data_IF_117654946759
#
_entry.id   IF_117654946759
#
_cell.length_a   1.000
_cell.length_b   1.000
_cell.length_c   1.000
_cell.angle_alpha   90.00
_cell.angle_beta   90.00
_cell.angle_gamma   90.00
#
_symmetry.space_group_name_H-M   'P 1'
#
loop_
_entity.id
_entity.type
_entity.pdbx_description
1 polymer ?
#
# COMPACT_ATOMS: atom_id res chain seq x y z
N UNK A 1 -18.35 4.27 0.07
CA UNK A 1 -17.98 2.98 0.70
C UNK A 1 -16.41 2.35 0.64
N UNK A 2 -16.06 1.99 -0.85
CA UNK A 2 -15.19 1.34 -0.90
C UNK A 2 -14.47 2.57 -1.31
N UNK A 3 -14.58 3.49 -2.30
CA UNK A 3 -13.29 4.40 -2.41
C UNK A 3 -13.13 5.59 -0.67
N UNK A 4 -14.21 5.23 0.11
CA UNK A 4 -13.53 6.27 1.18
C UNK A 4 -12.84 5.22 2.15
N UNK A 5 -12.88 4.11 1.75
CA UNK A 5 -11.52 3.22 2.57
C UNK A 5 -9.98 3.35 1.91
N UNK A 6 -10.52 3.37 0.75
CA UNK A 6 -9.05 3.71 -0.02
C UNK A 6 -8.62 4.99 0.04
N UNK A 7 -9.55 6.12 0.33
CA UNK A 7 -8.87 7.67 0.57
C UNK A 7 -8.19 7.62 1.52
N UNK A 8 -8.82 7.18 2.88
CA UNK A 8 -8.14 6.96 4.34
C UNK A 8 -6.84 6.39 4.17
N UNK A 9 -7.26 4.85 3.72
CA UNK A 9 -5.99 4.66 3.33
C UNK A 9 -4.77 4.75 2.58
N UNK A 10 -5.25 5.39 1.85
CA UNK A 10 -3.86 5.75 1.55
C UNK A 10 -3.53 7.70 1.63
N UNK A 11 -4.15 8.03 2.85
CA UNK A 11 -3.45 8.84 3.16
C UNK A 11 -2.30 9.26 3.72
N UNK A 12 -1.61 10.31 3.58
CA UNK A 12 -0.36 10.53 4.31
C UNK A 12 -0.41 10.67 5.77
N UNK A 13 -1.49 11.04 6.12
CA UNK A 13 -1.82 11.34 7.45
C UNK A 13 -3.40 10.61 7.89
N UNK A 14 -3.34 10.18 9.08
CA UNK A 14 -4.56 10.35 9.62
C UNK A 14 -4.54 10.36 11.33
N UNK A 15 -5.84 11.07 11.26
CA UNK A 15 -6.15 11.78 12.49
C UNK A 15 -6.76 10.07 13.50
N UNK A 16 -6.83 10.15 14.75
CA UNK A 16 -7.53 9.31 15.22
C UNK A 16 -9.18 8.96 15.05
N UNK A 17 -9.96 9.52 14.80
CA UNK A 17 -10.95 9.84 14.40
C UNK A 17 -11.73 9.25 12.82
N UNK A 18 -10.25 9.17 11.79
CA UNK A 18 -10.47 9.03 10.62
C UNK A 18 -10.14 7.46 10.88
N UNK A 19 -9.80 6.70 11.92
CA UNK A 19 -9.35 5.12 12.33
C UNK A 19 -10.34 4.38 12.87
N UNK A 20 -11.63 5.28 13.53
CA UNK A 20 -12.05 4.68 13.71
C UNK A 20 -13.59 4.92 12.71
N UNK A 21 -13.77 6.03 12.32
CA UNK A 21 -14.59 5.70 10.64
C UNK A 21 -14.31 5.07 9.42
N UNK A 22 -12.80 4.17 9.70
CA UNK A 22 -12.28 3.52 8.65
C UNK A 22 -12.35 1.82 9.23
N UNK A 23 -12.91 1.68 10.62
CA UNK A 23 -13.28 0.76 11.29
C UNK A 23 -15.02 0.47 10.86
N UNK A 24 -15.94 1.74 10.47
CA UNK A 24 -17.18 1.22 10.74
C UNK A 24 -17.32 1.20 9.11
N UNK A 25 -16.73 1.59 8.20
CA UNK A 25 -16.64 1.55 6.78
C UNK A 25 -16.32 0.30 6.19
N UNK A 26 -15.08 -0.53 6.88
CA UNK A 26 -14.73 -2.07 6.65
C UNK A 26 -15.71 -2.65 7.02
N UNK A 27 -16.46 -2.58 8.21
CA UNK A 27 -17.60 -3.15 8.60
C UNK A 27 -18.66 -3.40 7.56
N UNK A 28 -18.98 -2.40 7.59
CA UNK A 28 -20.42 -2.19 6.23
C UNK A 28 -19.92 -2.52 5.15
N UNK A 29 -18.80 -2.55 4.70
CA UNK A 29 -18.46 -3.02 3.26
C UNK A 29 -18.79 -4.68 2.96
N UNK A 30 -17.85 -5.07 4.33
CA UNK A 30 -18.06 -6.73 4.47
C UNK A 30 -19.48 -7.29 5.07
N UNK A 31 -20.02 -6.78 5.76
CA UNK A 31 -21.68 -6.56 5.53
C UNK A 31 -22.36 -6.74 4.19
N UNK A 32 -22.10 -5.63 3.52
CA UNK A 32 -22.47 -5.43 2.09
C UNK A 32 -21.99 -6.52 1.25
N UNK A 33 -20.70 -7.02 1.13
CA UNK A 33 -20.62 -7.73 0.49
C UNK A 33 -20.92 -9.37 0.43
N UNK A 34 -20.93 -9.74 1.64
CA UNK A 34 -21.63 -10.70 2.39
C UNK A 34 -23.35 -11.16 2.30
N UNK A 35 -24.03 -9.96 2.03
CA UNK A 35 -25.37 -9.78 1.44
C UNK A 35 -25.80 -10.20 0.21
N UNK A 36 -24.40 -9.23 -0.68
CA UNK A 36 -24.05 -9.65 -2.54
C UNK A 36 -24.07 -10.78 -2.59
N UNK A 37 -23.14 -11.86 -1.90
CA UNK A 37 -22.51 -12.95 -2.65
C UNK A 37 -22.42 -13.87 -1.12
N UNK A 38 -23.53 -14.23 -0.91
CA UNK A 38 -23.92 -14.99 0.14
C UNK A 38 -23.07 -16.41 0.07
N UNK A 39 -22.78 -17.22 -1.22
CA UNK A 39 -22.24 -18.46 -1.23
C UNK A 39 -20.30 -18.32 -1.40
N UNK A 40 -20.31 -17.14 -1.36
CA UNK A 40 -18.29 -16.35 -0.82
C UNK A 40 -18.06 -16.37 0.16
N UNK A 41 -17.11 -17.61 0.69
CA UNK A 41 -16.15 -16.94 1.73
C UNK A 41 -14.73 -15.66 1.39
N UNK A 42 -15.31 -15.21 2.86
CA UNK A 42 -13.79 -13.84 2.71
C UNK A 42 -12.55 -14.20 2.83
N UNK A 43 -11.70 -13.64 1.56
CA UNK A 43 -10.66 -13.88 1.76
C UNK A 43 -9.45 -13.50 2.70
N UNK A 44 -8.01 -13.72 2.57
CA UNK A 44 -7.74 -12.67 3.76
C UNK A 44 -7.07 -11.32 3.39
N UNK A 45 -7.38 -11.55 2.16
CA UNK A 45 -7.22 -9.58 2.07
C UNK A 45 -8.66 -8.81 3.32
N UNK A 46 -9.66 -9.33 2.78
CA UNK A 46 -10.81 -9.35 4.16
C UNK A 46 -10.67 -9.16 5.45
N UNK A 47 -9.45 -10.03 5.95
CA UNK A 47 -9.50 -10.07 7.71
C UNK A 47 -8.43 -9.41 7.85
N UNK A 48 -7.33 -9.19 6.72
CA UNK A 48 -6.36 -8.07 7.09
C UNK A 48 -6.59 -6.80 6.99
N UNK A 49 -7.73 -6.17 6.09
CA UNK A 49 -8.21 -4.83 6.28
C UNK A 49 -8.65 -4.57 7.69
N UNK A 50 -9.73 -5.72 8.41
CA UNK A 50 -9.82 -5.10 9.66
C UNK A 50 -8.99 -5.24 10.57
N UNK A 51 -7.64 -5.14 10.51
CA UNK A 51 -6.62 -4.21 11.38
C UNK A 51 -6.05 -3.54 11.07
N UNK A 52 -6.14 -2.76 10.03
CA UNK A 52 -6.37 -1.32 9.35
C UNK A 52 -6.11 -0.35 10.48
N UNK A 53 -7.37 -0.10 10.50
CA UNK A 53 -7.69 1.14 11.80
C UNK A 53 -6.74 0.90 12.96
N UNK A 54 -6.02 -0.60 13.23
CA UNK A 54 -5.23 -0.56 14.72
C UNK A 54 -3.82 -0.64 14.22
N UNK A 55 -3.60 -1.03 12.85
CA UNK A 55 -1.91 -0.86 12.62
C UNK A 55 -1.92 1.01 12.60
N UNK A 56 -2.70 1.68 11.98
CA UNK A 56 -2.63 3.19 11.25
C UNK A 56 -2.58 4.08 12.99
N UNK A 57 -3.53 3.46 14.38
CA UNK A 57 -2.85 4.21 15.16
C UNK A 57 -1.56 3.50 15.62
N UNK A 58 -0.92 2.48 15.68
CA UNK A 58 0.12 2.03 16.25
C UNK A 58 1.66 2.42 15.63
N UNK A 59 1.19 2.16 13.71
CA UNK A 59 2.68 2.88 12.92
C UNK A 59 2.75 3.81 12.67
N UNK A 60 1.54 4.38 12.27
CA UNK A 60 1.01 5.65 10.82
C UNK A 60 0.65 5.26 10.08
N UNK A 61 0.17 6.27 9.42
CA UNK A 61 -0.27 5.99 8.03
C UNK A 61 0.60 5.21 7.31
N UNK A 62 -0.28 4.31 6.46
CA UNK A 62 -0.40 2.95 6.23
C UNK A 62 0.50 3.22 4.56
N UNK A 63 0.19 4.52 3.96
CA UNK A 63 0.87 4.82 2.78
C UNK A 63 2.58 4.72 2.73
N UNK A 64 2.95 5.00 3.82
CA UNK A 64 4.34 4.63 3.93
C UNK A 64 5.36 3.46 3.95
N UNK A 65 4.32 2.51 4.22
CA UNK A 65 4.50 0.91 4.03
C UNK A 65 4.24 0.53 2.77
N UNK A 66 3.47 0.80 1.85
CA UNK A 66 3.04 0.89 0.49
C UNK A 66 4.34 -0.01 -0.67
N UNK A 67 3.90 -0.61 -0.90
CA UNK A 67 4.97 -1.77 -1.95
C UNK A 67 5.12 -0.70 -3.31
N UNK A 68 3.81 -0.22 -3.60
CA UNK A 68 3.37 0.48 -4.96
C UNK A 68 4.66 1.26 -5.33
N UNK A 69 5.10 2.47 -4.82
CA UNK A 69 6.07 3.07 -4.75
C UNK A 69 7.21 2.54 -5.20
N UNK A 70 7.74 1.55 -5.19
CA UNK A 70 8.72 0.43 -5.43
C UNK A 70 8.58 -0.36 -6.44
N UNK A 71 7.22 -0.76 -6.68
CA UNK A 71 6.85 -1.28 -8.00
C UNK A 71 7.21 -0.26 -9.08
N UNK A 72 6.53 0.97 -8.92
CA UNK A 72 6.66 2.25 -9.81
C UNK A 72 8.16 1.94 -10.12
N UNK A 73 9.08 2.31 -9.86
CA UNK A 73 10.39 2.20 -9.76
C UNK A 73 11.21 1.27 -10.38
N UNK A 74 10.37 -0.10 -10.35
CA UNK A 74 10.73 -1.72 -10.89
C UNK A 74 10.82 -1.58 -12.44
N UNK A 75 9.43 -0.37 -13.00
CA UNK A 75 9.13 -0.12 -14.49
C UNK A 75 10.74 0.51 -15.05
N UNK A 76 11.09 1.77 -14.16
CA UNK A 76 12.31 2.06 -14.87
C UNK A 76 13.67 1.00 -15.00
N UNK A 77 13.77 0.65 -13.58
CA UNK A 77 14.99 -0.90 -13.73
C UNK A 77 15.07 -1.45 -14.91
N UNK A 78 13.86 -2.10 -15.39
CA UNK A 78 13.48 -2.92 -16.47
C UNK A 78 13.85 -2.72 -17.64
N UNK A 79 13.47 -0.87 -17.56
CA UNK A 79 13.61 -0.26 -19.36
C UNK A 79 15.50 -0.41 -19.33
N UNK A 80 16.19 -0.10 -17.77
CA UNK A 80 17.46 0.59 -18.32
C UNK A 80 18.22 -1.00 -18.20
N UNK A 81 17.58 -2.05 -17.45
CA UNK A 81 18.28 -3.18 -17.83
C UNK A 81 18.35 -3.76 -19.23
N UNK A 82 17.53 -3.51 -19.82
CA UNK A 82 17.51 -4.15 -21.29
C UNK A 82 18.10 -3.59 -21.80
N UNK A 83 18.93 -2.30 -22.23
CA UNK A 83 19.17 -1.34 -22.80
C UNK A 83 20.87 -1.90 -22.20
N UNK A 84 21.33 -2.20 -20.74
CA UNK A 84 22.60 -2.04 -20.76
C UNK A 84 22.57 -3.79 -19.95
N UNK A 85 23.12 -4.75 -20.85
CA UNK A 85 22.61 -5.96 -20.34
C UNK A 85 23.52 -6.26 -19.38
N UNK A 86 24.01 -5.47 -18.40
CA UNK A 86 24.79 -6.11 -17.80
C UNK A 86 24.55 -6.41 -16.52
N UNK A 87 23.86 -7.05 -15.59
CA UNK A 87 23.17 -7.13 -14.21
C UNK A 87 24.58 -5.96 -12.95
N UNK A 88 25.60 -6.44 -13.25
CA UNK A 88 26.41 -5.82 -12.54
C UNK A 88 26.90 -4.41 -12.89
N UNK A 89 26.24 -3.89 -13.91
CA UNK A 89 27.13 -2.56 -14.00
C UNK A 89 25.46 -1.26 -13.16
N UNK A 90 24.65 -1.87 -13.59
CA UNK A 90 22.90 -1.35 -12.93
C UNK A 90 23.00 -1.40 -11.52
N UNK A 91 23.22 -2.95 -10.43
CA UNK A 91 23.94 -2.57 -9.40
C UNK A 91 25.16 -1.39 -9.02
N UNK A 92 26.33 -0.68 -9.47
CA UNK A 92 27.18 -0.30 -9.03
C UNK A 92 26.59 1.28 -9.59
N UNK A 93 26.05 1.50 -10.14
CA UNK A 93 25.42 2.98 -10.60
C UNK A 93 23.98 3.69 -9.85
N UNK A 94 23.36 2.13 -9.33
CA UNK A 94 22.38 2.30 -8.58
C UNK A 94 22.82 3.21 -6.99
N UNK A 95 24.02 2.59 -6.95
CA UNK A 95 24.86 2.93 -5.52
C UNK A 95 25.23 4.19 -5.32
N UNK A 96 26.06 4.85 -6.36
CA UNK A 96 26.19 5.75 -6.99
C UNK A 96 25.38 7.06 -6.62
N UNK A 97 24.21 6.65 -7.46
CA UNK A 97 23.12 7.37 -7.43
C UNK A 97 22.35 7.83 -6.08
N UNK A 98 22.60 7.06 -5.00
CA UNK A 98 22.01 6.96 -3.79
C UNK A 98 22.58 8.09 -3.18
N UNK A 99 23.93 8.36 -3.31
CA UNK A 99 25.11 9.33 -2.74
C UNK A 99 24.93 10.65 -3.30
N UNK A 100 24.28 11.01 -3.99
CA UNK A 100 24.28 12.51 -5.06
C UNK A 100 22.71 12.63 -4.80
N UNK A 101 22.18 12.31 -3.50
CA UNK A 101 21.05 13.21 -2.93
C UNK A 101 21.20 13.90 -1.25
N UNK A 102 22.84 13.22 -0.62
CA UNK A 102 22.80 13.41 0.69
C UNK A 102 23.96 14.30 0.56
N UNK A 103 23.68 15.52 -0.58
CA UNK A 103 24.93 16.34 -0.23
C UNK A 103 24.09 17.69 -0.52
#
# INVERSE_FOLDING_TARGET
>A
MLLDIIQIVLSRSNSAEETYQLSALIRDHHCHFLRLFPDTQLIPKHHFLLHYPRSIRYLGPLQHYSSMLFEAKHKQLKQHANVYCNSKTLQRQLQTNTRSHKA
#
